data_IF_209248687465
#
_entry.id   IF_209248687465
#
_cell.length_a   1.000
_cell.length_b   1.000
_cell.length_c   1.000
_cell.angle_alpha   90.00
_cell.angle_beta   90.00
_cell.angle_gamma   90.00
#
_symmetry.space_group_name_H-M   'P 1'
#
loop_
_entity.id
_entity.type
_entity.pdbx_description
1 polymer ?
#
# COMPACT_ATOMS: atom_id res chain seq x y z
N UNK A 1 9.12 29.81 1.73
CA UNK A 1 8.75 28.68 1.79
C UNK A 1 8.03 27.81 1.12
N UNK A 2 8.63 26.81 1.11
CA UNK A 2 8.23 25.51 0.09
C UNK A 2 6.83 24.84 0.12
N UNK A 3 6.08 25.19 -1.39
CA UNK A 3 4.57 24.72 -1.35
C UNK A 3 4.71 23.34 -1.21
N UNK A 4 5.58 22.52 -1.53
CA UNK A 4 5.59 21.32 -1.90
C UNK A 4 6.54 20.05 -1.07
N UNK A 5 6.80 18.57 -0.99
CA UNK A 5 7.88 18.12 -0.63
C UNK A 5 7.97 17.05 -1.64
N UNK A 6 8.57 16.23 -1.69
CA UNK A 6 9.12 14.97 -2.58
C UNK A 6 8.50 13.52 -1.32
N UNK A 7 7.91 12.82 -2.36
CA UNK A 7 7.33 11.84 -2.05
C UNK A 7 7.67 10.27 -2.99
N UNK A 8 8.21 9.76 -2.41
CA UNK A 8 8.44 8.51 -3.08
C UNK A 8 7.97 6.73 -2.38
N UNK A 9 7.27 6.19 -3.51
CA UNK A 9 6.45 5.21 -2.95
C UNK A 9 7.09 3.78 -4.11
N UNK A 10 7.86 3.39 -2.56
CA UNK A 10 8.85 2.40 -3.53
C UNK A 10 8.43 0.44 -3.17
N UNK A 11 8.68 0.04 -3.92
CA UNK A 11 8.12 -1.63 -4.18
C UNK A 11 9.47 -2.54 -4.43
N UNK A 12 9.61 -3.55 -4.12
CA UNK A 12 11.34 -4.17 -4.02
C UNK A 12 11.43 -4.84 -6.12
N UNK A 13 10.00 -4.39 -6.73
CA UNK A 13 10.51 -4.56 -8.50
C UNK A 13 10.69 -2.81 -8.78
N UNK A 14 9.91 -1.75 -8.20
CA UNK A 14 9.93 -0.61 -9.03
C UNK A 14 9.62 0.66 -7.67
N UNK A 15 10.17 1.66 -8.39
CA UNK A 15 9.71 3.03 -7.54
C UNK A 15 8.16 3.46 -8.56
N UNK A 16 6.74 3.39 -7.84
CA UNK A 16 5.67 3.30 -8.24
C UNK A 16 5.33 5.09 -8.44
N UNK A 17 5.98 5.38 -7.60
CA UNK A 17 5.78 7.06 -7.34
C UNK A 17 7.26 7.96 -7.17
N UNK A 18 7.62 8.85 -8.12
CA UNK A 18 8.79 9.51 -7.68
C UNK A 18 8.29 11.44 -7.70
N UNK A 19 8.65 12.34 -7.09
CA UNK A 19 7.72 13.36 -7.57
C UNK A 19 7.20 14.66 -6.11
N UNK A 20 6.81 15.62 -6.54
CA UNK A 20 6.45 16.59 -5.66
C UNK A 20 5.19 16.68 -5.87
N UNK A 21 4.36 17.05 -4.33
CA UNK A 21 3.02 17.19 -4.17
C UNK A 21 2.95 17.87 -2.65
N UNK A 22 1.82 18.51 -2.88
CA UNK A 22 0.92 19.51 -1.81
C UNK A 22 0.61 18.22 -0.43
N UNK A 23 0.30 17.40 -0.84
CA UNK A 23 -0.46 16.65 0.67
C UNK A 23 -0.09 15.05 -0.22
N UNK A 24 -0.04 14.10 0.82
CA UNK A 24 -0.15 13.06 0.79
C UNK A 24 -1.09 12.13 1.79
N UNK A 25 -1.96 11.60 1.56
CA UNK A 25 -2.53 10.91 3.19
C UNK A 25 -2.15 9.22 3.04
N UNK A 26 -1.70 8.83 4.47
CA UNK A 26 -0.87 7.74 4.71
C UNK A 26 -2.26 6.94 5.20
N UNK A 27 -2.22 5.28 4.70
CA UNK A 27 -2.96 4.54 5.92
C UNK A 27 -2.13 4.03 7.19
N UNK A 28 -2.04 4.78 7.81
CA UNK A 28 -1.02 4.08 8.96
C UNK A 28 -1.61 3.16 9.83
N UNK A 29 -0.86 2.27 10.54
CA UNK A 29 -1.39 1.67 11.57
C UNK A 29 -2.27 1.71 12.58
N UNK A 30 -2.49 3.51 13.23
CA UNK A 30 -3.04 4.04 14.13
C UNK A 30 -4.20 4.94 13.55
N UNK A 31 -4.30 4.63 12.10
CA UNK A 31 -4.95 5.92 11.51
C UNK A 31 -4.85 6.47 10.19
N UNK A 32 -5.03 7.25 9.56
CA UNK A 32 -5.24 7.54 8.78
C UNK A 32 -4.62 9.10 8.77
N UNK A 33 -3.05 9.31 8.43
CA UNK A 33 -2.25 10.38 8.58
C UNK A 33 -2.11 11.28 7.39
N UNK A 34 -2.22 12.30 7.45
CA UNK A 34 -2.03 13.49 5.96
C UNK A 34 -0.05 14.07 6.48
N UNK A 35 0.38 14.18 5.17
CA UNK A 35 1.59 14.67 5.58
C UNK A 35 1.40 16.04 4.34
N UNK A 36 2.27 17.22 4.91
CA UNK A 36 1.98 18.22 4.30
C UNK A 36 3.41 19.01 4.01
N UNK A 37 3.88 19.48 3.60
CA UNK A 37 5.13 20.10 3.34
C UNK A 37 5.99 20.57 4.74
N UNK A 38 7.09 20.55 5.36
CA UNK A 38 7.36 20.37 5.95
C UNK A 38 6.78 19.82 7.68
N UNK A 39 6.46 18.84 7.72
CA UNK A 39 5.55 17.54 8.49
C UNK A 39 6.82 17.63 9.47
N UNK A 40 6.43 17.42 10.63
CA UNK A 40 7.74 16.61 11.69
C UNK A 40 8.05 15.48 11.28
N UNK A 41 9.40 15.14 11.57
CA UNK A 41 9.73 13.73 11.25
C UNK A 41 9.09 13.01 12.26
N UNK A 42 8.72 11.42 10.97
CA UNK A 42 7.86 10.87 11.51
C UNK A 42 8.35 8.67 11.02
N UNK A 43 7.54 8.01 11.59
CA UNK A 43 8.21 6.71 11.01
C UNK A 43 6.64 6.34 11.53
N UNK A 44 6.10 5.79 10.57
CA UNK A 44 4.72 4.58 10.91
C UNK A 44 4.61 3.41 10.34
N UNK A 45 4.33 2.17 10.87
CA UNK A 45 3.73 1.26 9.92
C UNK A 45 2.46 1.12 9.54
N UNK A 46 2.46 0.58 8.35
CA UNK A 46 1.08 0.99 7.39
C UNK A 46 0.29 -0.07 7.58
N UNK A 47 -1.37 -0.11 7.55
CA UNK A 47 -2.11 -0.97 7.87
C UNK A 47 -2.61 -1.39 6.24
N UNK A 48 -3.56 -2.35 5.49
CA UNK A 48 -3.93 -2.71 4.42
C UNK A 48 -4.82 -1.11 4.11
N UNK A 49 -5.00 -0.26 3.07
CA UNK A 49 -5.48 0.50 2.98
C UNK A 49 -5.29 1.75 1.81
N UNK A 50 -5.83 2.76 1.75
CA UNK A 50 -5.65 3.29 0.54
C UNK A 50 -4.40 4.54 0.71
N UNK A 51 -3.53 5.00 0.11
CA UNK A 51 -2.96 5.89 0.26
C UNK A 51 -3.05 7.14 -1.23
N UNK A 52 -3.89 7.99 -0.88
CA UNK A 52 -3.93 8.92 -1.51
C UNK A 52 -2.62 10.49 -1.68
N UNK A 53 -2.73 10.62 -3.20
CA UNK A 53 -1.83 11.78 -3.46
C UNK A 53 -2.77 13.10 -3.64
N UNK A 54 -2.01 14.44 -3.35
CA UNK A 54 -2.88 15.52 -3.58
C UNK A 54 -1.67 16.47 -4.15
N UNK A 55 -2.84 17.08 -5.41
CA UNK A 55 -2.39 18.60 -6.16
C UNK A 55 -3.57 19.16 -6.30
N UNK A 56 -2.90 20.67 -6.32
CA UNK A 56 -4.14 21.74 -6.09
C UNK A 56 -5.48 20.88 -4.91
N UNK A 57 -5.36 20.61 -4.14
CA UNK A 57 -6.74 19.95 -2.84
C UNK A 57 -7.47 19.03 -3.68
N UNK A 58 -7.19 18.57 -4.20
CA UNK A 58 -7.71 17.49 -5.15
C UNK A 58 -6.52 15.62 -4.98
N UNK A 59 -7.61 15.31 -5.40
CA UNK A 59 -6.68 13.63 -5.30
C UNK A 59 -6.31 13.54 -6.75
N UNK A 60 -4.76 13.46 -6.93
CA UNK A 60 -3.87 13.08 -7.77
C UNK A 60 -4.10 11.53 -8.34
N UNK A 61 -3.67 10.49 -7.46
CA UNK A 61 -3.84 9.24 -7.23
C UNK A 61 -3.88 8.18 -6.29
N UNK A 62 -4.71 7.17 -6.34
CA UNK A 62 -4.40 6.73 -5.42
C UNK A 62 -3.61 5.31 -5.42
N UNK A 63 -3.61 4.68 -4.25
CA UNK A 63 -2.52 3.57 -4.80
C UNK A 63 -3.27 2.69 -3.10
N UNK A 64 -3.63 1.42 -3.54
CA UNK A 64 -3.32 0.09 -2.58
C UNK A 64 -1.87 -0.18 -1.95
N UNK A 65 -1.89 -0.24 -0.39
CA UNK A 65 -1.02 -0.55 0.62
C UNK A 65 -1.40 -1.68 1.12
N UNK A 66 -1.15 -3.05 0.81
CA UNK A 66 -1.38 -3.79 1.87
C UNK A 66 -0.35 -4.14 3.03
N UNK A 67 0.90 -3.07 3.15
CA UNK A 67 1.70 -3.04 4.54
C UNK A 67 3.03 -2.53 4.04
N UNK A 68 4.09 -2.18 5.01
CA UNK A 68 5.17 -1.56 4.70
C UNK A 68 5.46 -0.29 5.70
N UNK A 69 6.22 0.23 5.49
CA UNK A 69 6.84 1.72 6.75
C UNK A 69 6.58 2.94 5.88
N UNK A 70 6.02 3.80 6.21
CA UNK A 70 6.18 5.45 5.83
C UNK A 70 7.49 6.51 6.93
N UNK A 71 8.04 6.92 6.41
CA UNK A 71 9.32 7.59 7.23
C UNK A 71 9.29 9.12 6.34
N UNK A 72 8.71 10.29 7.41
CA UNK A 72 8.69 11.63 7.51
C UNK A 72 10.19 12.18 7.54
N UNK A 73 11.09 12.86 6.57
CA UNK A 73 12.33 13.77 6.91
C UNK A 73 12.63 14.54 6.01
N UNK A 74 13.17 15.47 6.60
CA UNK A 74 13.75 16.74 5.87
C UNK A 74 12.86 16.84 4.38
N UNK A 75 11.62 17.29 4.89
CA UNK A 75 11.01 17.54 3.65
C UNK A 75 10.67 16.51 2.43
N UNK A 76 10.85 15.17 2.93
CA UNK A 76 10.90 13.72 1.93
C UNK A 76 10.05 12.85 3.15
N UNK A 77 8.88 12.68 2.27
CA UNK A 77 7.52 11.18 2.10
C UNK A 77 8.39 10.16 1.50
N UNK A 78 9.04 8.83 2.41
CA UNK A 78 9.18 7.49 1.42
C UNK A 78 8.70 6.77 1.77
N UNK A 79 7.65 5.37 1.40
CA UNK A 79 6.78 4.69 1.70
C UNK A 79 7.59 3.52 0.65
N UNK A 80 7.63 2.22 2.07
CA UNK A 80 8.62 0.89 1.39
C UNK A 80 7.25 0.12 1.68
N UNK A 81 6.65 -0.39 0.32
CA UNK A 81 6.01 -1.64 0.90
C UNK A 81 5.94 -2.78 -0.41
N UNK A 82 5.83 -3.96 -0.11
CA UNK A 82 5.89 -5.15 -0.43
C UNK A 82 4.64 -5.65 -1.75
N UNK A 83 3.84 -5.35 -1.34
CA UNK A 83 2.32 -5.17 -2.23
C UNK A 83 1.75 -3.92 -1.96
N UNK A 84 2.24 -3.12 -3.31
CA UNK A 84 1.35 -1.74 -3.67
C UNK A 84 1.06 -1.57 -5.13
N UNK A 85 0.08 -0.96 -5.68
CA UNK A 85 -0.14 -0.77 -6.96
C UNK A 85 -1.26 0.57 -7.00
N UNK A 86 -1.54 0.83 -8.47
CA UNK A 86 -2.15 1.99 -8.54
C UNK A 86 -3.53 1.04 -8.16
N UNK A 87 -4.82 2.16 -8.00
CA UNK A 87 -6.16 1.16 -7.47
C UNK A 87 -6.78 0.96 -9.04
N UNK A 88 -6.20 1.36 -10.14
CA UNK A 88 -6.71 1.43 -11.83
C UNK A 88 -5.99 0.03 -12.39
N UNK A 89 -5.12 -0.46 -11.45
CA UNK A 89 -4.92 -1.66 -12.07
C UNK A 89 -5.57 -2.80 -10.81
N UNK A 90 -6.62 -2.52 -10.58
CA UNK A 90 -7.36 -3.69 -10.14
C UNK A 90 -8.23 -4.70 -10.78
N UNK A 91 -8.38 -5.61 -10.73
CA UNK A 91 -8.68 -6.79 -11.29
C UNK A 91 -9.75 -7.57 -10.61
N UNK A 92 -11.06 -7.86 -10.39
CA UNK A 92 -11.72 -8.29 -9.18
C UNK A 92 -11.62 -9.89 -9.52
N UNK A 93 -11.14 -10.44 -10.79
CA UNK A 93 -11.30 -12.08 -11.77
C UNK A 93 -9.96 -12.39 -11.01
N UNK A 94 -8.70 -11.57 -10.65
CA UNK A 94 -7.43 -11.71 -10.81
C UNK A 94 -7.24 -12.39 -9.28
N UNK A 95 -7.62 -11.55 -8.32
CA UNK A 95 -7.91 -12.06 -6.96
C UNK A 95 -8.45 -13.25 -6.80
N UNK A 96 -9.76 -13.20 -7.18
CA UNK A 96 -10.39 -14.58 -7.19
C UNK A 96 -9.84 -15.72 -7.24
N UNK A 97 -9.11 -15.57 -8.54
CA UNK A 97 -8.25 -16.61 -8.91
C UNK A 97 -7.32 -17.58 -8.23
N UNK A 98 -6.55 -16.02 -8.21
CA UNK A 98 -5.36 -16.02 -6.59
C UNK A 98 -5.98 -16.86 -5.12
N UNK A 99 -7.26 -16.65 -5.22
CA UNK A 99 -7.88 -17.28 -4.10
C UNK A 99 -8.25 -18.66 -4.12
N UNK A 100 -8.95 -18.90 -5.43
CA UNK A 100 -9.01 -20.78 -5.81
C UNK A 100 -7.59 -21.02 -5.72
N UNK A 101 -6.70 -20.58 -6.37
CA UNK A 101 -5.68 -21.44 -6.56
C UNK A 101 -4.72 -21.77 -5.17
N UNK A 102 -4.65 -20.91 -4.36
CA UNK A 102 -4.29 -21.17 -3.20
C UNK A 102 -4.95 -21.98 -2.32
N UNK A 103 -6.33 -21.87 -2.22
CA UNK A 103 -7.10 -23.05 -1.81
C UNK A 103 -6.78 -24.11 -1.87
N UNK A 104 -6.64 -24.95 -3.42
CA UNK A 104 -6.34 -25.96 -3.73
C UNK A 104 -5.11 -26.12 -3.29
N UNK A 105 -4.34 -25.62 -3.43
CA UNK A 105 -3.12 -25.96 -3.20
C UNK A 105 -2.84 -26.03 -1.71
N UNK A 106 -3.73 -25.12 -0.91
CA UNK A 106 -3.65 -25.54 0.66
C UNK A 106 -4.27 -27.47 0.88
N UNK A 107 -5.59 -27.13 0.66
CA UNK A 107 -6.09 -28.36 0.44
C UNK A 107 -5.04 -30.05 0.04
N UNK A 108 -3.99 -29.79 -0.58
CA UNK A 108 -3.57 -31.18 -1.45
C UNK A 108 -2.31 -31.21 -0.29
N UNK A 109 -1.79 -30.08 0.41
CA UNK A 109 -0.51 -29.59 1.33
C UNK A 109 -0.50 -30.42 2.05
N UNK A 110 0.81 -31.29 3.24
CA UNK A 110 0.47 -31.98 4.52
C UNK A 110 1.31 -30.78 5.30
N UNK A 111 2.37 -30.29 4.87
CA UNK A 111 2.95 -29.14 5.43
C UNK A 111 2.45 -28.36 5.96
N UNK A 112 2.60 -27.84 7.37
CA UNK A 112 2.16 -26.73 8.09
C UNK A 112 2.47 -25.16 7.63
N UNK A 113 4.13 -25.46 6.97
CA UNK A 113 4.23 -23.98 7.00
C UNK A 113 4.07 -23.20 5.51
N UNK A 114 3.75 -24.70 4.41
CA UNK A 114 2.91 -24.38 3.17
C UNK A 114 1.49 -23.92 3.68
N UNK A 115 0.98 -24.49 4.54
CA UNK A 115 -0.52 -24.56 5.07
C UNK A 115 -0.44 -22.75 5.25
N UNK A 116 0.04 -22.55 6.19
CA UNK A 116 0.77 -21.11 6.61
C UNK A 116 0.99 -20.21 5.21
N UNK A 117 1.68 -20.46 5.01
CA UNK A 117 1.98 -19.56 3.32
C UNK A 117 0.78 -19.23 2.81
N UNK A 118 -0.16 -20.22 2.15
CA UNK A 118 -1.24 -20.17 1.47
C UNK A 118 -2.31 -19.84 1.92
N UNK A 119 -2.30 -19.62 3.62
CA UNK A 119 -3.85 -19.18 4.11
C UNK A 119 -3.27 -17.12 4.29
N UNK A 120 -1.83 -17.12 4.47
CA UNK A 120 -1.89 -15.28 3.92
C UNK A 120 -1.95 -15.07 3.21
N UNK A 121 -1.45 -15.61 1.42
CA UNK A 121 -1.71 -15.61 0.31
C UNK A 121 -3.73 -14.90 -0.07
N UNK A 122 -4.16 -16.21 0.51
CA UNK A 122 -5.51 -15.92 0.61
C UNK A 122 -6.02 -14.78 1.55
N UNK A 123 -5.33 -14.68 2.53
CA UNK A 123 -6.07 -13.48 3.49
C UNK A 123 -5.52 -12.17 2.86
N UNK A 124 -4.20 -11.98 1.98
CA UNK A 124 -4.04 -10.70 1.60
C UNK A 124 -5.08 -10.73 0.28
N UNK A 125 -5.10 -11.49 -0.56
CA UNK A 125 -5.73 -11.37 -1.76
C UNK A 125 -7.57 -10.84 -1.26
N UNK A 126 -7.86 -11.89 -0.52
CA UNK A 126 -9.34 -11.47 0.19
C UNK A 126 -9.52 -9.87 0.77
N UNK A 127 -8.42 -9.17 1.59
CA UNK A 127 -8.63 -7.80 2.20
C UNK A 127 -8.49 -6.94 1.24
N UNK A 128 -7.45 -7.34 -0.03
CA UNK A 128 -7.34 -6.62 -1.36
C UNK A 128 -9.11 -6.48 -2.29
N UNK A 129 -9.71 -7.56 -2.16
CA UNK A 129 -11.22 -7.37 -2.67
C UNK A 129 -12.30 -6.95 -1.52
N UNK A 130 -11.83 -6.54 -0.66
CA UNK A 130 -12.77 -6.17 0.05
C UNK A 130 -12.36 -4.78 0.27
N UNK A 131 -11.49 -4.44 0.37
CA UNK A 131 -11.11 -2.60 0.59
C UNK A 131 -11.50 -2.03 -0.90
N UNK A 132 -11.19 -2.80 -2.44
CA UNK A 132 -11.26 -2.43 -3.79
C UNK A 132 -12.68 -3.08 -4.04
N UNK A 133 -13.22 -3.79 -3.74
CA UNK A 133 -14.47 -4.02 -4.42
C UNK A 133 -16.11 -3.18 -3.84
#
# INVERSE_FOLDING_TARGET
MEKTFLFELITPNKNLVSGEFDMVVVPGEEGDFGVLPHHSNLISQIRPGLLNTYKNDKIDKSFFLYSGFAEVSDNKLIVLSETAFDINEFKLNTYKDIISKYEKLKNKTKTESEILFFEKRIKEANTIIEILN
#
